data_IF_908593572114
#
_entry.id   IF_908593572114
#
_cell.length_a   1.000
_cell.length_b   1.000
_cell.length_c   1.000
_cell.angle_alpha   90.00
_cell.angle_beta   90.00
_cell.angle_gamma   90.00
#
_symmetry.space_group_name_H-M   'P 1'
#
loop_
_entity.id
_entity.type
_entity.pdbx_description
1 polymer ?
#
# COMPACT_ATOMS: atom_id res chain seq x y z
N UNK A 1 6.81 20.09 -15.98
CA UNK A 1 5.71 18.71 -15.84
C UNK A 1 6.01 18.18 -14.53
N UNK A 2 5.23 17.66 -13.80
CA UNK A 2 6.15 16.53 -12.13
C UNK A 2 5.63 15.22 -12.93
N UNK A 3 6.66 14.52 -12.88
CA UNK A 3 6.37 13.41 -12.56
C UNK A 3 5.38 12.81 -12.34
N UNK A 4 4.55 13.11 -11.36
CA UNK A 4 2.83 12.41 -10.51
C UNK A 4 2.10 13.44 -11.59
N UNK A 5 2.26 14.10 -12.79
CA UNK A 5 1.16 14.98 -13.06
C UNK A 5 -0.28 13.94 -13.88
N UNK A 6 -0.79 14.10 -13.80
CA UNK A 6 -2.15 13.06 -14.04
C UNK A 6 -2.84 11.92 -13.17
N UNK A 7 -1.75 12.02 -11.78
CA UNK A 7 -1.59 10.63 -10.64
C UNK A 7 -2.82 10.89 -10.03
N UNK A 8 -3.77 10.12 -9.54
CA UNK A 8 -4.91 9.80 -8.57
C UNK A 8 -4.17 9.81 -7.29
N UNK A 9 -4.69 10.51 -5.95
CA UNK A 9 -4.34 9.87 -4.86
C UNK A 9 -4.74 8.73 -4.61
N UNK A 10 -3.73 7.71 -3.50
CA UNK A 10 -3.98 6.38 -4.00
C UNK A 10 -5.05 6.11 -3.15
N UNK A 11 -5.75 7.03 -1.71
CA UNK A 11 -6.77 6.86 -1.65
C UNK A 11 -8.26 6.55 -2.60
N UNK A 12 -8.20 7.47 -3.29
CA UNK A 12 -8.98 7.88 -4.09
C UNK A 12 -9.21 7.00 -5.44
N UNK A 13 -8.40 6.52 -6.01
CA UNK A 13 -7.67 5.30 -6.30
C UNK A 13 -8.12 3.73 -5.95
N UNK A 14 -7.38 3.51 -4.72
CA UNK A 14 -8.16 2.20 -4.18
C UNK A 14 -10.11 1.95 -3.96
N UNK A 15 -10.76 3.14 -3.46
CA UNK A 15 -12.02 3.57 -3.27
C UNK A 15 -12.76 2.89 -4.71
N UNK A 16 -12.15 3.37 -5.92
CA UNK A 16 -12.81 3.34 -7.09
C UNK A 16 -12.14 1.88 -7.21
N UNK A 17 -10.90 1.06 -7.46
CA UNK A 17 -10.76 0.07 -7.31
C UNK A 17 -11.55 -1.08 -6.39
N UNK A 18 -11.61 -0.76 -5.55
CA UNK A 18 -12.93 -1.28 -4.16
C UNK A 18 -14.03 -1.50 -4.83
N UNK A 19 -14.53 -0.73 -5.48
CA UNK A 19 -16.30 -0.54 -5.75
C UNK A 19 -16.65 -1.92 -7.11
N UNK A 20 -15.38 -2.20 -7.60
CA UNK A 20 -15.78 -3.77 -8.46
C UNK A 20 -15.35 -4.48 -7.88
N UNK A 21 -13.98 -4.86 -7.30
CA UNK A 21 -13.74 -5.83 -5.93
C UNK A 21 -14.78 -6.29 -5.17
N UNK A 22 -15.51 -5.47 -4.83
CA UNK A 22 -16.55 -5.49 -4.19
C UNK A 22 -17.16 -7.04 -3.94
N UNK A 23 -17.88 -6.80 -4.98
CA UNK A 23 -19.22 -7.28 -6.11
C UNK A 23 -18.71 -8.85 -6.42
N UNK A 24 -16.83 -9.22 -6.75
CA UNK A 24 -16.62 -9.87 -7.58
C UNK A 24 -16.40 -10.98 -5.97
N UNK A 25 -15.85 -9.84 -5.27
CA UNK A 25 -15.36 -11.02 -3.60
C UNK A 25 -16.73 -12.09 -3.70
N UNK A 26 -17.65 -10.48 -3.26
CA UNK A 26 -19.14 -10.98 -2.44
C UNK A 26 -19.76 -12.35 -3.31
N UNK A 27 -19.40 -12.59 -5.04
CA UNK A 27 -19.85 -13.50 -5.57
C UNK A 27 -18.90 -14.91 -5.75
N UNK A 28 -17.53 -14.31 -5.19
CA UNK A 28 -16.48 -16.06 -4.92
C UNK A 28 -16.68 -16.38 -3.66
N UNK A 29 -17.21 -15.50 -2.64
CA UNK A 29 -17.30 -16.06 -0.95
C UNK A 29 -18.72 -16.89 -1.10
N UNK A 30 -19.79 -16.39 -2.28
CA UNK A 30 -20.92 -17.31 -2.03
C UNK A 30 -20.67 -18.70 -2.84
N UNK A 31 -20.18 -18.04 -4.02
CA UNK A 31 -19.82 -19.43 -4.41
C UNK A 31 -18.76 -20.82 -3.96
N UNK A 32 -17.44 -20.48 -3.48
CA UNK A 32 -16.45 -21.00 -3.06
C UNK A 32 -15.80 -20.91 -1.65
N UNK A 33 -17.05 -19.91 -1.17
CA UNK A 33 -16.22 -19.39 0.21
C UNK A 33 -15.16 -18.46 0.67
N UNK A 34 -15.40 -18.13 2.19
CA UNK A 34 -14.91 -16.70 1.82
C UNK A 34 -13.08 -17.49 2.18
N UNK A 35 -12.72 -18.24 2.21
CA UNK A 35 -11.03 -18.81 2.34
C UNK A 35 -10.55 -18.67 1.04
N UNK A 36 -11.30 -19.30 0.09
CA UNK A 36 -11.24 -19.15 -1.63
C UNK A 36 -11.11 -17.53 -2.28
N UNK A 37 -11.93 -17.02 -1.22
CA UNK A 37 -12.19 -15.66 -2.35
C UNK A 37 -11.08 -14.53 -1.73
N UNK A 38 -11.02 -14.42 -0.19
CA UNK A 38 -9.99 -14.19 0.35
C UNK A 38 -8.59 -14.23 -0.51
N UNK A 39 -8.05 -15.53 -0.52
CA UNK A 39 -7.02 -16.11 -1.48
C UNK A 39 -6.71 -15.55 -3.04
N UNK A 40 -8.18 -15.15 -3.47
CA UNK A 40 -7.93 -14.75 -5.19
C UNK A 40 -7.72 -13.52 -5.33
N UNK A 41 -8.35 -12.64 -4.07
CA UNK A 41 -8.62 -11.04 -3.77
C UNK A 41 -6.43 -10.88 -3.23
N UNK A 42 -6.32 -11.59 -2.74
CA UNK A 42 -5.29 -11.42 -1.74
C UNK A 42 -3.83 -11.42 -2.94
N UNK A 43 -3.91 -12.21 -3.75
CA UNK A 43 -3.08 -12.95 -5.25
C UNK A 43 -3.15 -11.81 -6.21
N UNK A 44 -4.75 -11.75 -6.36
CA UNK A 44 -4.67 -10.72 -7.59
C UNK A 44 -4.20 -8.86 -7.21
N UNK A 45 -4.42 -8.62 -6.31
CA UNK A 45 -4.07 -7.28 -5.52
C UNK A 45 -2.48 -7.22 -4.97
N UNK A 46 -1.99 -8.25 -4.69
CA UNK A 46 -0.39 -8.67 -4.66
C UNK A 46 0.65 -8.53 -5.91
N UNK A 47 -0.16 -9.21 -6.98
CA UNK A 47 0.56 -9.10 -8.09
C UNK A 47 0.29 -7.49 -8.88
N UNK A 48 -0.73 -6.65 -8.57
CA UNK A 48 -1.11 -5.69 -9.53
C UNK A 48 -0.03 -4.28 -8.28
N UNK A 49 0.22 -4.96 -7.13
CA UNK A 49 1.01 -4.00 -6.22
C UNK A 49 2.33 -4.16 -6.76
N UNK A 50 2.85 -4.69 -7.02
CA UNK A 50 3.98 -5.28 -7.65
C UNK A 50 4.59 -4.46 -9.12
N UNK A 51 3.30 -4.85 -10.12
CA UNK A 51 3.24 -4.14 -11.37
C UNK A 51 2.83 -2.17 -11.18
N UNK A 52 2.38 -2.25 -9.93
CA UNK A 52 2.46 -0.43 -9.85
C UNK A 52 3.99 0.31 -9.38
N UNK A 53 4.82 -1.34 -8.45
CA UNK A 53 6.02 -0.70 -7.93
C UNK A 53 6.99 -0.48 -8.81
N UNK A 54 7.07 -1.68 -9.98
CA UNK A 54 7.33 -1.14 -11.30
C UNK A 54 7.29 0.03 -12.19
N UNK A 55 6.21 0.37 -12.55
CA UNK A 55 5.55 1.50 -12.61
C UNK A 55 6.18 2.69 -12.27
N UNK A 56 6.02 2.93 -11.04
CA UNK A 56 6.77 4.14 -10.30
C UNK A 56 8.24 3.82 -10.49
N UNK A 57 9.38 3.04 -10.60
CA UNK A 57 10.31 2.59 -10.46
C UNK A 57 10.95 3.18 -11.75
N UNK A 58 10.08 3.18 -13.21
CA UNK A 58 10.51 3.97 -14.01
C UNK A 58 10.30 5.20 -15.18
N UNK A 59 9.09 5.92 -13.73
CA UNK A 59 9.19 7.37 -13.68
C UNK A 59 10.39 7.85 -13.11
N UNK A 60 11.04 6.93 -12.25
CA UNK A 60 12.55 7.69 -11.64
C UNK A 60 13.85 7.57 -12.64
N UNK A 61 14.84 8.60 -12.60
CA UNK A 61 16.00 8.38 -12.82
C UNK A 61 16.78 7.44 -12.57
N UNK A 62 16.90 7.45 -10.73
CA UNK A 62 16.86 6.27 -10.11
C UNK A 62 15.41 6.14 -9.15
N UNK A 63 15.63 4.72 -9.04
CA UNK A 63 14.64 4.10 -8.19
C UNK A 63 15.10 3.35 -7.14
N UNK A 64 15.56 4.76 -5.97
CA UNK A 64 16.02 4.47 -4.29
C UNK A 64 15.51 4.85 -3.42
N UNK A 65 15.49 4.33 -1.94
CA UNK A 65 14.77 4.77 -1.18
C UNK A 65 14.62 6.44 -1.07
N UNK A 66 15.27 7.57 -1.62
CA UNK A 66 15.03 8.95 -1.69
C UNK A 66 13.64 8.74 -2.17
N UNK A 67 13.94 8.41 -3.47
CA UNK A 67 12.64 8.29 -5.04
C UNK A 67 11.69 7.86 -4.18
N UNK A 68 11.57 6.69 -3.69
CA UNK A 68 10.49 6.31 -2.78
C UNK A 68 10.15 6.78 -1.66
N UNK A 69 11.05 7.72 -0.87
CA UNK A 69 10.02 8.47 0.30
C UNK A 69 9.40 9.73 -0.56
N UNK A 70 9.68 10.51 -1.74
CA UNK A 70 9.55 10.88 -2.23
C UNK A 70 7.37 11.20 -3.26
N UNK A 71 7.62 9.89 -3.18
CA UNK A 71 6.51 8.65 -3.99
C UNK A 71 5.00 9.15 -2.94
N UNK A 72 5.56 9.09 -1.37
CA UNK A 72 4.81 9.28 -0.27
C UNK A 72 3.94 10.11 -0.39
N UNK A 73 4.06 11.06 -0.99
CA UNK A 73 3.08 12.79 -0.90
C UNK A 73 1.61 11.59 -1.51
N UNK A 74 1.91 10.98 -2.79
CA UNK A 74 0.46 9.92 -3.29
C UNK A 74 -0.29 9.21 -2.25
N UNK A 75 0.76 8.55 -0.79
CA UNK A 75 -0.31 7.93 -0.26
C UNK A 75 -0.73 8.60 0.75
N UNK A 76 -0.17 9.75 0.97
CA UNK A 76 -1.26 11.09 2.17
C UNK A 76 -2.05 11.98 1.85
N UNK A 77 -1.57 12.02 -0.02
CA UNK A 77 -2.82 12.76 -0.72
C UNK A 77 -4.37 12.84 0.02
N UNK A 78 -4.69 13.93 0.30
CA UNK A 78 -6.23 14.23 0.75
C UNK A 78 -6.65 13.31 2.27
N UNK A 79 -5.52 14.21 2.93
CA UNK A 79 -5.63 13.54 4.29
C UNK A 79 -5.64 11.72 4.29
N UNK A 80 -5.13 11.40 3.33
CA UNK A 80 -5.19 9.84 3.59
C UNK A 80 -4.24 9.16 4.30
N UNK A 81 -3.59 9.78 5.20
CA UNK A 81 -2.70 9.06 6.49
C UNK A 81 -2.26 10.36 7.40
N UNK A 82 -2.06 9.81 8.56
CA UNK A 82 -1.55 10.52 9.54
C UNK A 82 -0.26 10.20 9.99
N UNK A 83 0.37 11.01 9.35
CA UNK A 83 2.45 9.79 9.94
C UNK A 83 3.01 10.92 10.59
N UNK A 84 3.57 10.04 11.68
CA UNK A 84 4.85 10.64 12.29
C UNK A 84 6.05 10.05 12.14
N UNK A 85 6.86 10.45 11.46
CA UNK A 85 8.39 10.03 10.90
C UNK A 85 9.09 10.34 12.19
N UNK A 86 10.26 8.97 12.19
CA UNK A 86 10.69 8.17 12.98
C UNK A 86 12.25 9.15 12.80
N UNK A 87 12.41 8.41 11.59
CA UNK A 87 13.85 8.15 10.73
C UNK A 87 13.56 8.03 8.79
N UNK A 88 14.52 9.48 8.57
CA UNK A 88 14.55 9.46 6.90
C UNK A 88 15.99 10.15 6.42
N UNK A 89 16.76 8.85 6.04
CA UNK A 89 18.17 9.86 5.43
C UNK A 89 18.55 8.30 4.52
N UNK A 90 19.14 8.47 3.44
CA UNK A 90 19.71 7.11 2.71
C UNK A 90 19.51 5.87 3.06
N UNK A 91 19.44 5.61 3.84
CA UNK A 91 19.71 4.09 4.05
C UNK A 91 18.27 3.86 5.22
N UNK A 92 17.45 4.84 5.76
CA UNK A 92 16.33 4.11 6.77
C UNK A 92 15.31 5.04 5.91
N UNK A 93 14.01 4.71 6.16
CA UNK A 93 12.75 5.20 6.11
C UNK A 93 11.69 4.55 6.84
N UNK A 94 11.75 5.70 8.61
CA UNK A 94 11.02 4.57 9.64
C UNK A 94 9.86 6.09 9.94
N UNK A 95 8.67 5.10 9.96
CA UNK A 95 7.29 6.55 10.44
C UNK A 95 6.13 5.35 11.24
N UNK A 96 5.59 6.10 11.63
CA UNK A 96 4.23 5.08 12.11
C UNK A 96 2.97 6.01 11.71
N UNK A 97 1.91 5.11 11.24
CA UNK A 97 0.91 5.98 10.43
C UNK A 97 -0.16 5.86 12.34
N UNK A 98 -0.31 6.79 12.59
CA UNK A 98 -1.05 6.87 13.94
C UNK A 98 -2.87 7.27 13.39
N UNK A 99 -2.88 7.57 12.05
CA UNK A 99 -4.76 7.47 11.33
C UNK A 99 -4.15 6.90 9.89
N UNK A 100 -5.77 6.17 9.58
CA UNK A 100 -5.89 5.23 8.13
C UNK A 100 -6.74 5.82 7.51
N UNK A 101 -7.14 6.48 7.12
CA UNK A 101 -8.51 6.49 5.97
C UNK A 101 -8.89 5.12 5.04
N UNK A 102 -7.32 4.52 4.43
CA UNK A 102 -7.92 3.68 3.84
C UNK A 102 -8.77 2.30 4.40
N UNK A 103 -8.12 2.12 5.94
CA UNK A 103 -9.23 1.23 7.31
C UNK A 103 -10.35 1.94 7.36
N UNK A 104 -10.86 3.47 7.64
CA UNK A 104 -11.91 4.05 7.60
C UNK A 104 -12.85 3.70 6.17
N UNK A 105 -12.26 3.86 5.23
CA UNK A 105 -12.55 4.24 4.01
C UNK A 105 -13.56 2.62 3.51
N UNK A 106 -12.86 1.38 4.03
CA UNK A 106 -13.14 -0.14 3.30
C UNK A 106 -14.23 -0.17 4.83
N UNK A 107 -14.24 -0.33 5.94
CA UNK A 107 -14.95 -0.02 7.31
C UNK A 107 -16.62 0.38 6.52
N UNK A 108 -16.75 1.68 6.54
CA UNK A 108 -17.20 2.42 5.44
C UNK A 108 -18.16 1.39 4.06
N UNK A 109 -17.01 0.93 3.37
CA UNK A 109 -17.69 0.20 2.00
C UNK A 109 -18.51 -1.01 2.60
N UNK A 110 -18.14 -1.75 3.87
CA UNK A 110 -18.54 -2.90 3.83
C UNK A 110 -17.51 -3.92 3.81
N UNK A 111 -16.29 -3.25 3.49
CA UNK A 111 -15.01 -4.56 3.02
C UNK A 111 -13.77 -4.38 4.25
N UNK A 112 -14.84 -4.06 5.42
CA UNK A 112 -13.31 -4.22 6.66
C UNK A 112 -12.66 -5.94 7.09
N UNK A 113 -13.61 -7.03 6.28
CA UNK A 113 -13.12 -8.38 6.12
C UNK A 113 -12.10 -8.45 5.33
N UNK A 114 -11.86 -7.35 4.06
CA UNK A 114 -10.61 -8.13 3.15
C UNK A 114 -9.90 -6.29 2.96
N UNK A 115 -10.21 -6.04 4.16
CA UNK A 115 -9.25 -4.17 3.60
C UNK A 115 -7.95 -4.72 3.80
N UNK A 116 -7.38 -5.16 4.82
CA UNK A 116 -5.77 -5.70 4.14
C UNK A 116 -5.71 -6.34 3.45
N UNK A 117 -6.17 -7.01 2.46
CA UNK A 117 -6.23 -7.34 1.24
C UNK A 117 -5.97 -6.26 0.25
N UNK A 118 -6.61 -5.05 0.75
CA UNK A 118 -7.00 -4.57 -0.38
C UNK A 118 -5.82 -3.42 -0.42
N UNK A 119 -5.69 -3.09 0.65
CA UNK A 119 -4.41 -2.01 0.76
C UNK A 119 -3.17 -2.52 1.31
N UNK A 120 -3.23 -3.13 2.83
CA UNK A 120 -2.12 -3.46 3.80
C UNK A 120 -1.16 -4.37 2.85
N UNK A 121 -1.44 -5.53 2.23
CA UNK A 121 -0.94 -6.69 1.60
C UNK A 121 -0.13 -6.09 0.00
N UNK A 122 -0.38 -4.70 -0.06
CA UNK A 122 0.30 -3.73 -1.38
C UNK A 122 1.11 -3.38 -1.05
N UNK A 123 1.58 -2.90 0.48
CA UNK A 123 3.02 -2.35 0.71
C UNK A 123 4.09 -2.55 0.71
N UNK A 124 4.28 -3.96 1.37
CA UNK A 124 5.55 -4.59 1.07
C UNK A 124 5.84 -5.67 -0.46
N UNK A 125 4.86 -5.52 -1.03
CA UNK A 125 4.79 -6.10 -2.53
C UNK A 125 4.81 -5.11 -3.75
N UNK A 126 4.76 -3.81 -3.11
CA UNK A 126 4.76 -2.39 -4.02
C UNK A 126 6.57 -2.56 -3.88
N UNK A 127 6.76 -2.52 -2.58
CA UNK A 127 8.34 -2.01 -2.42
C UNK A 127 9.21 -2.87 -3.30
N UNK A 128 9.03 -4.54 -3.42
CA UNK A 128 9.49 -5.48 -3.68
C UNK A 128 9.01 -4.95 -5.76
N UNK A 129 8.55 -4.49 -6.29
CA UNK A 129 7.95 -4.25 -7.63
C UNK A 129 9.00 -2.84 -7.68
N UNK A 130 8.92 -1.83 -6.76
CA UNK A 130 9.62 -0.35 -6.88
C UNK A 130 11.45 -0.83 -6.81
N UNK A 131 11.86 -1.29 -5.88
CA UNK A 131 13.21 -1.59 -5.87
C UNK A 131 13.36 -2.68 -4.87
N UNK A 132 13.79 -4.03 -5.07
CA UNK A 132 13.89 -5.35 -4.90
C UNK A 132 15.20 -5.33 -3.60
N UNK A 133 15.82 -4.34 -3.48
CA UNK A 133 17.00 -3.67 -2.84
C UNK A 133 16.65 -3.08 -1.15
N UNK A 134 15.39 -2.67 -1.46
CA UNK A 134 14.98 -2.39 -0.01
C UNK A 134 13.65 -2.95 0.35
N UNK A 135 13.80 -3.42 1.84
CA UNK A 135 13.05 -3.69 2.60
C UNK A 135 12.27 -3.37 3.44
N UNK A 136 11.00 -4.08 3.05
CA UNK A 136 10.34 -3.23 4.44
C UNK A 136 10.30 -3.99 5.69
N UNK A 137 9.92 -3.74 7.18
CA UNK A 137 9.57 -4.30 8.41
C UNK A 137 8.32 -3.54 8.43
N UNK A 138 7.12 -4.28 8.78
CA UNK A 138 6.25 -4.12 9.33
C UNK A 138 5.24 -5.35 10.41
N UNK A 139 5.19 -5.09 11.67
CA UNK A 139 4.87 -5.78 12.28
C UNK A 139 3.15 -5.72 12.95
N UNK A 140 2.52 -4.69 12.79
CA UNK A 140 1.09 -3.77 13.29
C UNK A 140 0.68 -3.20 11.86
N UNK A 141 -0.72 -3.29 12.13
CA UNK A 141 -0.83 -2.36 11.47
C UNK A 141 -2.69 -1.90 11.99
N UNK A 142 -3.37 -0.65 11.56
CA UNK A 142 -4.30 -0.11 12.24
C UNK A 142 -5.86 -1.10 11.34
N UNK A 143 -5.70 -1.52 10.05
CA UNK A 143 -6.39 -2.49 9.58
C UNK A 143 -6.76 -4.14 10.69
N UNK A 144 -5.44 -3.97 10.64
CA UNK A 144 -5.65 -5.39 11.86
C UNK A 144 -6.23 -5.23 12.92
N UNK A 145 -6.59 -4.17 13.77
CA UNK A 145 -6.91 -3.23 15.12
C UNK A 145 -6.06 -2.88 15.61
N UNK A 146 -4.46 -3.06 15.01
CA UNK A 146 -3.68 -1.73 16.41
C UNK A 146 -3.56 -0.36 16.22
N UNK A 147 -3.22 0.55 16.94
CA UNK A 147 -3.32 1.68 17.56
C UNK A 147 -2.49 2.55 16.54
N UNK A 148 -1.77 2.13 15.80
CA UNK A 148 -0.54 2.37 14.57
C UNK A 148 -0.38 1.59 13.71
N UNK A 149 0.27 1.70 12.40
CA UNK A 149 1.07 0.91 12.07
C UNK A 149 2.58 1.32 11.76
N UNK A 150 3.41 0.37 11.93
CA UNK A 150 4.87 0.95 12.00
C UNK A 150 5.71 0.02 10.97
N UNK A 151 6.05 1.05 9.85
CA UNK A 151 6.76 1.17 8.50
C UNK A 151 7.95 1.05 9.38
N UNK A 152 9.27 0.45 8.74
CA UNK A 152 10.19 0.52 8.72
C UNK A 152 11.35 -0.15 7.58
N UNK A 153 11.29 0.81 6.88
CA UNK A 153 12.37 0.79 5.34
C UNK A 153 13.90 0.73 5.45
N UNK A 154 14.31 -0.39 5.06
CA UNK A 154 15.84 -0.24 4.51
C UNK A 154 16.25 -0.58 3.67
N UNK A 155 17.17 0.42 3.10
CA UNK A 155 17.93 0.05 1.67
C UNK A 155 19.12 -1.07 2.01
N UNK A 156 19.26 -1.76 1.35
CA UNK A 156 20.58 -3.06 1.52
C UNK A 156 21.76 -2.16 1.08
N UNK A 157 22.94 -2.11 1.97
CA UNK A 157 24.05 -1.73 1.37
C UNK A 157 24.78 -1.59 0.05
N UNK A 158 25.36 -1.30 -0.04
CA UNK A 158 25.79 -1.61 -1.94
C UNK A 158 27.05 -1.54 -1.26
N UNK A 159 27.63 -2.87 -1.48
CA UNK A 159 28.90 -3.14 -1.90
C UNK A 159 29.97 -2.61 -3.16
#
# INVERSE_FOLDING_TARGET
MSKLEGELGILARRRIEAEIIKPIYEILKREQGQAFAAAVIGEAVGNAAIQAGKHFAALEENADLKSFVELQVLWEKDDALKVEIIASDAEHYDYDVKRCRYAEMYNEMGLGEIGHLLSCNRDELFIVGFNPDIELTRTQTIMGGAHHCDFRYRAKPHE
#
